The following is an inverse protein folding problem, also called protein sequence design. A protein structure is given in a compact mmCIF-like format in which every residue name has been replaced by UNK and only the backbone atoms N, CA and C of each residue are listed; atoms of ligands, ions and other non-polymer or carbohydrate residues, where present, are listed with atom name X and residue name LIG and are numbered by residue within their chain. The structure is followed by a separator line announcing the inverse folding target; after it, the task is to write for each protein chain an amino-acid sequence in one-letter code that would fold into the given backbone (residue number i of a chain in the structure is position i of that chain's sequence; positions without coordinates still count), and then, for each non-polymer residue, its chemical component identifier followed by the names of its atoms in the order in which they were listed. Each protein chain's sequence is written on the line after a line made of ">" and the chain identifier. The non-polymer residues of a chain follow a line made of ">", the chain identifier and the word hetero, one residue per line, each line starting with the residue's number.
data_IF_679399079890
#
_entry.id   IF_679399079890
#
_cell.length_a   1.000
_cell.length_b   1.000
_cell.length_c   1.000
_cell.angle_alpha   90.00
_cell.angle_beta   90.00
_cell.angle_gamma   90.00
#
_symmetry.space_group_name_H-M   'P 1'
#
loop_
_entity.id
_entity.type
_entity.pdbx_description
1 polymer ?
#
# COMPACT_ATOMS: atom_id res chain seq x y z
N UNK A 1 0.56 -73.48 -29.88
CA UNK A 1 0.44 -72.62 -29.03
C UNK A 1 1.26 -71.72 -28.47
N UNK A 2 1.39 -70.46 -29.26
CA UNK A 2 2.52 -69.64 -29.33
C UNK A 2 1.46 -68.34 -28.36
N UNK A 3 1.98 -67.97 -26.59
CA UNK A 3 1.78 -66.87 -26.31
C UNK A 3 2.38 -65.73 -26.70
N UNK A 4 1.73 -64.85 -27.10
CA UNK A 4 2.62 -63.21 -28.02
C UNK A 4 2.13 -62.67 -25.78
N UNK A 5 3.52 -62.46 -25.25
CA UNK A 5 3.61 -61.33 -24.37
C UNK A 5 4.08 -59.84 -24.70
N UNK A 6 2.75 -59.12 -24.40
CA UNK A 6 2.14 -58.04 -24.55
C UNK A 6 3.48 -57.27 -24.09
N UNK A 7 4.68 -56.09 -24.55
CA UNK A 7 5.02 -55.30 -23.13
C UNK A 7 4.59 -54.24 -23.57
N UNK A 8 3.38 -53.68 -22.35
CA UNK A 8 3.24 -52.59 -22.24
C UNK A 8 4.40 -51.58 -22.03
N UNK A 9 5.12 -50.48 -22.90
CA UNK A 9 5.67 -50.09 -22.76
C UNK A 9 4.62 -48.50 -21.95
N UNK A 10 4.95 -47.89 -20.68
CA UNK A 10 4.12 -47.30 -20.38
C UNK A 10 5.38 -45.58 -20.55
N UNK A 11 4.51 -45.19 -21.45
CA UNK A 11 6.09 -43.68 -21.68
C UNK A 11 5.42 -42.86 -20.68
N UNK A 12 5.84 -42.99 -19.27
CA UNK A 12 5.38 -41.64 -18.88
C UNK A 12 6.28 -40.19 -19.15
N UNK A 13 4.69 -39.63 -19.87
CA UNK A 13 5.47 -38.06 -20.20
C UNK A 13 5.51 -37.45 -18.80
N UNK A 14 7.09 -36.84 -18.52
CA UNK A 14 7.46 -35.74 -17.26
C UNK A 14 6.59 -34.69 -18.21
N UNK A 15 5.42 -33.92 -17.29
CA UNK A 15 4.98 -32.69 -17.90
C UNK A 15 5.85 -31.84 -17.15
N UNK A 16 7.16 -31.30 -17.76
CA UNK A 16 8.14 -30.24 -16.87
C UNK A 16 7.06 -28.75 -16.98
N UNK A 17 6.38 -29.11 -16.27
CA UNK A 17 5.43 -27.34 -15.87
C UNK A 17 6.32 -26.94 -15.37
N UNK A 18 7.38 -25.93 -16.37
CA UNK A 18 7.73 -24.19 -15.95
C UNK A 18 7.15 -23.45 -15.10
N UNK A 19 7.13 -23.48 -13.95
CA UNK A 19 6.65 -22.62 -12.67
C UNK A 19 7.37 -20.98 -13.39
N UNK A 20 6.64 -20.49 -14.09
CA UNK A 20 6.69 -19.09 -13.95
C UNK A 20 6.71 -18.69 -12.86
N UNK A 21 7.89 -18.15 -11.49
CA UNK A 21 7.57 -17.77 -10.42
C UNK A 21 7.31 -15.76 -10.80
N UNK A 22 6.64 -16.10 -11.25
CA UNK A 22 6.03 -14.57 -10.65
C UNK A 22 7.02 -13.66 -10.07
N UNK A 23 7.57 -13.56 -10.00
CA UNK A 23 7.95 -12.48 -8.90
C UNK A 23 6.87 -11.25 -8.85
N UNK A 24 5.80 -11.98 -8.13
CA UNK A 24 4.83 -10.87 -8.12
C UNK A 24 5.63 -9.68 -6.94
N UNK A 25 5.87 -8.27 -7.24
CA UNK A 25 6.22 -7.17 -6.78
C UNK A 25 5.22 -7.49 -5.73
N UNK A 26 5.55 -8.00 -4.40
CA UNK A 26 4.32 -8.12 -3.28
C UNK A 26 3.93 -6.46 -2.89
N UNK A 27 2.65 -6.47 -3.61
CA UNK A 27 1.54 -5.20 -3.15
C UNK A 27 1.67 -4.54 -2.12
N UNK A 28 2.17 -3.55 -1.43
CA UNK A 28 1.95 -3.22 -0.24
C UNK A 28 0.57 -3.35 0.44
N UNK A 29 0.08 -3.99 0.87
CA UNK A 29 -2.00 -4.02 1.32
C UNK A 29 -1.68 -4.68 2.60
N UNK A 30 -2.64 -3.93 3.35
CA UNK A 30 -3.06 -3.89 4.50
C UNK A 30 -4.09 -5.63 4.47
N UNK A 31 -3.88 -6.49 5.74
CA UNK A 31 -4.47 -7.46 5.37
C UNK A 31 -6.15 -7.25 5.46
N UNK A 32 -6.95 -8.25 4.58
CA UNK A 32 -8.37 -8.06 4.62
C UNK A 32 -9.12 -7.74 5.59
N UNK A 33 -9.11 -7.63 6.39
CA UNK A 33 -9.97 -7.21 7.72
C UNK A 33 -9.71 -6.04 8.22
N UNK A 34 -8.17 -5.62 7.93
CA UNK A 34 -8.05 -4.49 8.20
C UNK A 34 -8.42 -3.35 6.84
N UNK A 35 -8.10 -3.57 6.13
CA UNK A 35 -8.15 -2.76 4.42
C UNK A 35 -9.72 -2.23 4.87
N UNK A 36 -11.02 -3.63 5.23
CA UNK A 36 -11.83 -3.70 5.13
C UNK A 36 -12.42 -2.34 6.37
N UNK A 37 -12.18 -1.93 7.27
CA UNK A 37 -11.96 -0.78 8.50
C UNK A 37 -13.02 0.54 8.41
N UNK A 38 -14.18 0.27 8.85
CA UNK A 38 -14.74 1.61 8.19
C UNK A 38 -13.51 2.81 9.03
N UNK A 39 -13.74 3.90 8.13
CA UNK A 39 -12.92 5.34 8.69
C UNK A 39 -14.18 5.84 9.58
N UNK A 40 -13.74 6.24 11.32
CA UNK A 40 -14.99 6.60 11.91
C UNK A 40 -14.82 7.49 11.67
N UNK A 41 -14.36 8.89 11.61
CA UNK A 41 -14.34 10.40 10.76
C UNK A 41 -14.65 10.60 9.95
N UNK A 42 -15.53 11.09 9.82
CA UNK A 42 -15.91 12.21 8.45
C UNK A 42 -15.02 12.68 7.56
N UNK A 43 -14.50 12.67 5.87
CA UNK A 43 -14.17 13.23 5.44
C UNK A 43 -14.44 14.72 4.99
N UNK A 44 -14.73 15.91 6.35
CA UNK A 44 -15.29 17.29 6.00
C UNK A 44 -13.97 17.68 6.07
N UNK A 45 -13.86 19.06 5.78
CA UNK A 45 -13.14 19.99 5.69
C UNK A 45 -12.23 20.32 7.15
N UNK A 46 -12.53 20.23 7.99
CA UNK A 46 -12.41 20.28 9.43
C UNK A 46 -11.24 19.16 9.55
N UNK A 47 -11.69 17.83 9.53
CA UNK A 47 -10.56 16.82 9.42
C UNK A 47 -9.61 16.39 8.35
N UNK A 48 -9.67 17.29 6.52
CA UNK A 48 -8.78 17.39 5.43
C UNK A 48 -7.76 18.28 6.42
N UNK A 49 -8.19 19.79 7.15
CA UNK A 49 -7.28 20.44 7.77
C UNK A 49 -6.33 19.87 8.60
N UNK A 50 -6.92 19.06 9.54
CA UNK A 50 -6.08 18.53 10.64
C UNK A 50 -5.23 17.43 10.32
N UNK A 51 -5.49 16.62 9.12
CA UNK A 51 -4.35 15.57 8.20
C UNK A 51 -3.55 16.38 7.73
N UNK A 52 -3.69 17.63 7.09
CA UNK A 52 -2.70 18.22 6.22
C UNK A 52 -1.98 18.58 7.17
N UNK A 53 -1.85 19.52 8.27
CA UNK A 53 -1.08 19.86 9.41
C UNK A 53 -0.38 18.52 10.08
N UNK A 54 -1.01 17.78 10.23
CA UNK A 54 0.14 16.19 10.78
C UNK A 54 0.77 16.00 9.79
N UNK A 55 0.71 15.85 8.16
CA UNK A 55 1.15 15.62 7.18
C UNK A 55 2.70 16.42 6.96
N UNK A 56 2.42 17.62 7.28
CA UNK A 56 3.49 18.70 7.14
C UNK A 56 4.45 18.50 8.24
N UNK A 57 3.59 18.23 8.93
CA UNK A 57 4.61 18.21 10.27
C UNK A 57 5.70 16.72 10.22
N UNK A 58 5.04 15.77 10.48
CA UNK A 58 5.95 13.91 9.90
C UNK A 58 5.49 13.43 9.02
N UNK A 59 5.53 13.78 7.74
CA UNK A 59 5.29 13.13 6.54
C UNK A 59 6.35 13.75 5.19
N UNK A 60 6.27 14.83 5.25
CA UNK A 60 7.15 15.91 3.72
C UNK A 60 8.16 15.69 3.71
N UNK A 61 8.97 15.64 4.80
CA UNK A 61 10.62 15.06 4.61
C UNK A 61 10.79 13.92 3.99
N UNK A 62 9.53 12.80 3.47
CA UNK A 62 9.68 12.00 2.86
C UNK A 62 8.92 11.96 1.74
N UNK A 63 7.46 12.28 1.38
CA UNK A 63 6.56 12.06 1.03
C UNK A 63 6.30 13.45 -0.13
N UNK A 64 6.67 14.37 0.44
CA UNK A 64 6.91 15.88 -0.63
C UNK A 64 5.46 16.83 -0.39
N UNK A 65 5.50 17.86 -0.23
CA UNK A 65 4.15 19.02 0.66
C UNK A 65 3.04 18.61 -0.48
N UNK A 66 3.40 17.80 -2.14
CA UNK A 66 2.17 17.15 -2.45
C UNK A 66 2.31 16.13 -2.53
N UNK A 67 2.51 15.45 -1.86
CA UNK A 67 2.48 13.95 -1.65
C UNK A 67 2.95 12.92 -2.40
N UNK A 68 3.83 13.40 -3.59
CA UNK A 68 4.12 12.76 -4.53
C UNK A 68 5.35 11.91 -4.64
N UNK A 69 5.68 11.79 -3.49
CA UNK A 69 7.20 11.19 -2.81
C UNK A 69 8.46 11.34 -3.34
N UNK A 70 8.16 12.97 -2.95
CA UNK A 70 9.24 13.72 -3.58
C UNK A 70 10.09 14.59 -2.89
N UNK A 71 9.92 14.45 -1.05
CA UNK A 71 10.24 15.02 -0.52
C UNK A 71 12.33 15.05 -0.26
N UNK A 72 12.37 16.05 0.69
CA UNK A 72 13.87 15.93 0.66
C UNK A 72 14.64 14.86 1.08
N UNK A 73 14.50 13.78 1.69
CA UNK A 73 14.81 12.84 2.41
C UNK A 73 14.65 11.34 1.20
N UNK A 74 13.70 11.93 -0.27
CA UNK A 74 12.96 10.49 -0.78
C UNK A 74 14.48 9.90 -1.76
N UNK A 75 15.17 11.11 -1.75
CA UNK A 75 16.58 10.34 -2.88
C UNK A 75 17.07 8.98 -2.04
N UNK A 76 17.17 9.46 -1.19
CA UNK A 76 17.90 8.31 -0.18
C UNK A 76 17.33 7.22 0.39
N UNK A 77 15.85 6.71 -0.06
CA UNK A 77 15.76 5.99 0.28
C UNK A 77 15.22 4.90 -0.91
N UNK A 78 15.02 3.11 -0.08
CA UNK A 78 14.98 2.47 -1.25
C UNK A 78 14.07 1.56 -0.61
N UNK A 79 13.10 1.34 -0.38
CA UNK A 79 12.19 1.67 -1.91
C UNK A 79 12.01 3.21 -1.56
N UNK A 80 11.99 4.12 -2.78
CA UNK A 80 11.10 5.27 -2.53
C UNK A 80 10.02 5.31 -2.08
N UNK A 81 9.20 6.68 -1.70
CA UNK A 81 8.19 6.67 -1.08
C UNK A 81 7.27 6.81 -2.30
N UNK A 82 6.23 6.27 -2.08
CA UNK A 82 4.87 6.23 -3.59
C UNK A 82 4.48 7.46 -3.43
N UNK A 83 3.58 7.50 -4.49
CA UNK A 83 2.86 8.87 -5.01
C UNK A 83 1.61 8.97 -4.40
N UNK A 84 1.67 9.61 -3.53
CA UNK A 84 -0.02 9.13 -2.89
C UNK A 84 -0.81 9.98 -3.27
N UNK A 85 -0.66 10.77 -4.58
CA UNK A 85 -1.84 11.33 -5.50
C UNK A 85 -2.36 10.05 -6.21
N UNK A 86 -1.65 9.39 -6.46
CA UNK A 86 -2.14 8.48 -7.54
C UNK A 86 -2.66 7.38 -6.77
N UNK A 87 -2.35 7.30 -5.34
CA UNK A 87 -2.80 6.08 -4.76
C UNK A 87 -4.32 6.58 -4.14
N UNK A 88 -4.39 7.81 -4.00
CA UNK A 88 -5.87 8.08 -3.17
C UNK A 88 -6.89 7.85 -4.10
N UNK A 89 -8.26 7.41 -3.53
CA UNK A 89 -9.40 6.67 -4.37
C UNK A 89 -9.15 6.02 -4.69
N UNK A 90 -8.05 4.68 -4.89
CA UNK A 90 -7.81 3.29 -5.37
C UNK A 90 -7.66 2.74 -4.11
N UNK A 91 -7.04 3.24 -3.15
CA UNK A 91 -7.10 1.94 -2.03
C UNK A 91 -8.02 2.57 -0.62
N UNK A 92 -8.88 1.37 -0.12
CA UNK A 92 -9.53 1.56 0.69
C UNK A 92 -9.22 2.44 2.26
N UNK A 93 -9.78 3.14 2.73
CA UNK A 93 -9.26 4.16 3.87
C UNK A 93 -8.80 3.07 4.73
N UNK A 94 -9.08 2.31 5.59
CA UNK A 94 -8.55 1.33 6.14
C UNK A 94 -7.09 0.74 5.87
N UNK A 95 -6.79 0.50 4.14
CA UNK A 95 -5.61 -0.02 4.08
C UNK A 95 -4.69 1.10 4.29
N UNK A 96 -4.73 2.15 3.86
CA UNK A 96 -3.83 3.53 4.14
C UNK A 96 -3.47 3.89 5.63
N UNK A 97 -4.97 3.81 6.49
CA UNK A 97 -4.93 3.87 8.21
C UNK A 97 -3.65 2.91 8.83
N UNK A 98 -4.10 1.46 7.71
CA UNK A 98 -3.41 0.40 8.51
C UNK A 98 -1.54 0.46 7.84
N UNK A 99 -1.08 0.99 6.81
CA UNK A 99 0.10 1.17 6.25
C UNK A 99 0.57 2.65 7.21
N UNK A 100 0.33 3.57 7.60
CA UNK A 100 0.40 5.02 8.66
C UNK A 100 0.94 4.09 9.84
N UNK A 101 -0.21 3.19 10.53
CA UNK A 101 -0.02 2.60 11.77
C UNK A 101 1.03 1.42 11.63
N UNK A 102 1.24 0.51 10.80
CA UNK A 102 2.28 -0.17 10.75
C UNK A 102 4.01 0.21 10.12
N UNK A 103 4.14 1.01 9.35
CA UNK A 103 5.03 1.50 8.77
C UNK A 103 4.83 -0.21 7.79
N UNK A 104 6.91 0.27 6.75
CA UNK A 104 7.62 -0.56 6.38
C UNK A 104 8.60 -0.12 6.17
N UNK A 105 9.53 -0.78 5.84
CA UNK A 105 11.38 -0.63 5.74
C UNK A 105 11.49 0.80 6.22
N UNK A 106 11.59 1.68 5.39
CA UNK A 106 12.17 3.09 5.65
C UNK A 106 10.99 3.96 6.60
N UNK A 107 9.85 3.71 5.98
CA UNK A 107 8.79 4.62 6.46
C UNK A 107 8.50 3.79 8.15
N UNK A 108 8.06 4.52 9.14
CA UNK A 108 8.21 4.28 10.26
C UNK A 108 6.97 4.14 10.87
N UNK A 109 6.54 2.89 11.24
CA UNK A 109 5.43 2.70 12.32
C UNK A 109 4.72 4.41 13.07
N UNK A 110 3.63 4.71 12.97
CA UNK A 110 3.24 5.73 13.97
C UNK A 110 1.80 5.05 14.74
N UNK A 111 1.95 3.62 14.75
CA UNK A 111 1.00 3.36 15.92
C UNK A 111 1.80 3.61 17.18
N UNK A 112 1.02 4.17 18.41
CA UNK A 112 1.60 4.69 19.51
C UNK A 112 2.22 6.08 19.71
N UNK A 113 2.74 6.68 18.35
CA UNK A 113 3.30 7.99 18.37
C UNK A 113 2.25 8.69 17.90
N UNK A 114 1.20 8.67 17.12
CA UNK A 114 -0.12 9.53 16.97
C UNK A 114 -1.36 8.78 17.41
N UNK A 115 -2.52 9.72 17.70
CA UNK A 115 -3.48 9.15 18.30
C UNK A 115 -4.54 8.38 17.00
N UNK A 116 -5.22 7.71 17.39
CA UNK A 116 -6.38 6.67 16.24
C UNK A 116 -6.97 7.88 15.84
N UNK A 117 -7.46 8.66 16.22
CA UNK A 117 -8.30 9.82 15.26
C UNK A 117 -7.22 10.52 14.58
N UNK A 118 -5.71 10.90 14.64
CA UNK A 118 -4.74 11.64 13.62
C UNK A 118 -4.55 10.82 12.70
N UNK A 119 -4.41 9.80 12.88
CA UNK A 119 -4.44 8.11 11.59
C UNK A 119 -5.53 8.65 10.84
N UNK A 120 -6.81 8.73 11.33
CA UNK A 120 -7.92 8.91 10.51
C UNK A 120 -7.71 9.96 9.69
N UNK A 121 -7.66 11.13 10.33
CA UNK A 121 -7.46 12.53 9.94
C UNK A 121 -6.14 12.49 9.05
N UNK A 122 -5.25 11.55 8.80
CA UNK A 122 -4.05 11.64 7.64
C UNK A 122 -4.71 10.90 6.90
N UNK A 123 -5.06 9.58 6.83
CA UNK A 123 -6.07 9.02 5.50
C UNK A 123 -7.02 10.30 5.28
N UNK A 124 -7.76 10.73 5.66
CA UNK A 124 -8.73 11.73 4.81
C UNK A 124 -8.11 12.79 4.50
N UNK A 125 -6.93 13.57 4.98
CA UNK A 125 -6.07 14.21 3.87
C UNK A 125 -5.53 13.37 2.45
N UNK A 126 -5.04 12.30 2.76
CA UNK A 126 -4.43 11.60 1.97
C UNK A 126 -5.64 11.40 0.45
N UNK A 127 -6.60 11.26 1.40
CA UNK A 127 -7.64 10.25 0.07
C UNK A 127 -7.84 12.28 -0.74
N UNK A 128 -7.75 13.25 0.11
CA UNK A 128 -8.09 14.38 -0.61
C UNK A 128 -6.98 15.28 -1.83
N UNK A 129 -6.06 14.67 -1.63
CA UNK A 129 -4.63 15.20 -1.92
C UNK A 129 -5.46 15.32 -3.32
N UNK A 130 -5.95 14.46 -4.53
CA UNK A 130 -5.94 15.21 -5.67
C UNK A 130 -6.73 16.74 -5.77
N UNK A 131 -7.42 16.51 -5.03
CA UNK A 131 -8.77 17.93 -5.17
C UNK A 131 -7.59 18.78 -4.39
N UNK A 132 -7.18 18.53 -3.25
CA UNK A 132 -6.33 19.92 -2.41
C UNK A 132 -5.49 20.49 -3.56
N UNK A 133 -4.98 19.80 -4.77
CA UNK A 133 -3.75 19.89 -5.55
C UNK A 133 -4.41 20.98 -6.91
N UNK A 134 -5.61 21.11 -6.90
CA UNK A 134 -6.20 21.40 -8.13
C UNK A 134 -7.07 22.89 -7.56
N UNK A 135 -6.95 23.13 -6.46
CA UNK A 135 -7.22 24.19 -5.46
C UNK A 135 -6.65 25.38 -5.24
N UNK A 136 -5.72 25.26 -5.78
CA UNK A 136 -4.40 26.18 -5.75
C UNK A 136 -4.18 27.08 -7.15
#
# INVERSE_FOLDING_TARGET
>A
MVVLLGLFIHLAIMAHEKGHSKKLHAHWSAPPEAAKRPNPIQRDQESIARGKKLFQTHCVVCHGPGGKGDGPAAAGLNPKPPNLVKMAGHHPDGDIAWKIENGRGTMPAWKGKLKEKEIWNLTNFIQALPSELTSR
#
